data_IF_520250711571
#
_entry.id   IF_520250711571
#
_cell.length_a   1.000
_cell.length_b   1.000
_cell.length_c   1.000
_cell.angle_alpha   90.00
_cell.angle_beta   90.00
_cell.angle_gamma   90.00
#
_symmetry.space_group_name_H-M   'P 1'
#
loop_
_entity.id
_entity.type
_entity.pdbx_description
1 polymer ?
#
# COMPACT_ATOMS: atom_id res chain seq x y z
N UNK A 1 -20.43 -11.04 -10.55
CA UNK A 1 -19.27 -10.24 -11.35
C UNK A 1 -18.49 -11.35 -10.24
N UNK A 2 -17.10 -11.62 -11.09
CA UNK A 2 -15.72 -12.27 -9.91
C UNK A 2 -15.14 -11.21 -9.30
N UNK A 3 -15.19 -11.10 -7.73
CA UNK A 3 -14.60 -10.38 -6.82
C UNK A 3 -13.01 -10.47 -7.69
N UNK A 4 -12.50 -8.93 -8.03
CA UNK A 4 -11.20 -8.96 -7.81
C UNK A 4 -10.67 -9.01 -6.74
N UNK A 5 -8.94 -9.06 -6.61
CA UNK A 5 -8.19 -8.64 -5.68
C UNK A 5 -8.12 -7.37 -5.23
N UNK A 6 -8.03 -7.03 -4.00
CA UNK A 6 -7.71 -5.55 -3.66
C UNK A 6 -5.85 -5.87 -3.05
N UNK A 7 -4.74 -5.12 -3.74
CA UNK A 7 -3.64 -4.78 -4.09
C UNK A 7 -2.87 -3.85 -3.30
N UNK A 8 -2.03 -4.10 -2.40
CA UNK A 8 -1.04 -3.21 -1.65
C UNK A 8 0.30 -3.13 -2.94
N UNK A 9 0.22 -2.42 -3.83
CA UNK A 9 1.73 -2.39 -5.02
C UNK A 9 2.74 -1.11 -3.92
N UNK A 10 3.72 -1.69 -4.49
CA UNK A 10 5.03 -0.92 -4.18
C UNK A 10 5.88 -0.99 -5.37
N UNK A 11 5.85 0.47 -5.37
CA UNK A 11 6.96 0.88 -6.95
C UNK A 11 8.14 2.07 -6.15
N UNK A 12 8.89 1.46 -6.88
CA UNK A 12 10.59 1.83 -6.61
C UNK A 12 11.44 1.86 -7.67
N UNK A 13 12.50 2.59 -7.92
CA UNK A 13 13.27 1.94 -8.99
C UNK A 13 14.86 1.25 -8.32
N UNK A 14 15.00 1.60 -7.28
CA UNK A 14 16.18 0.71 -6.62
C UNK A 14 15.42 -0.36 -5.96
N UNK A 15 15.92 -1.24 -6.33
CA UNK A 15 15.94 -2.84 -5.57
C UNK A 15 17.39 -2.77 -4.56
N UNK A 16 16.61 -3.09 -3.43
CA UNK A 16 17.71 -3.44 -2.22
C UNK A 16 17.99 -4.58 -2.10
N UNK A 17 19.43 -5.36 -2.30
CA UNK A 17 19.45 -6.23 -2.26
C UNK A 17 19.15 -7.06 -1.09
N UNK A 18 18.78 -6.76 -0.23
CA UNK A 18 17.72 -7.22 1.27
C UNK A 18 16.66 -6.69 1.04
N UNK A 19 15.52 -6.45 -0.13
CA UNK A 19 14.36 -6.68 -0.34
C UNK A 19 13.54 -7.74 0.50
N UNK A 20 14.07 -8.83 -0.25
CA UNK A 20 13.22 -9.93 1.16
C UNK A 20 12.98 -10.63 2.32
N UNK A 21 14.44 -9.88 2.73
CA UNK A 21 14.76 -10.10 4.05
C UNK A 21 14.28 -8.72 4.78
N UNK A 22 14.12 -7.89 4.53
CA UNK A 22 13.67 -6.49 4.78
C UNK A 22 12.04 -6.76 4.99
N UNK A 23 11.07 -7.26 3.70
CA UNK A 23 10.02 -7.40 3.41
C UNK A 23 9.47 -8.09 4.60
N UNK A 24 10.11 -9.67 4.63
CA UNK A 24 9.89 -10.58 6.21
C UNK A 24 9.69 -9.87 7.21
N UNK A 25 11.17 -9.09 7.76
CA UNK A 25 10.89 -8.71 8.82
C UNK A 25 9.98 -7.63 9.80
N UNK A 26 9.49 -6.71 8.11
CA UNK A 26 8.84 -5.48 8.09
C UNK A 26 7.20 -6.14 8.50
N UNK A 27 6.68 -7.22 7.80
CA UNK A 27 5.53 -8.22 8.23
C UNK A 27 5.42 -8.50 9.58
N UNK A 28 6.62 -9.19 9.98
CA UNK A 28 6.23 -10.10 11.40
C UNK A 28 6.37 -8.52 12.10
N UNK A 29 7.00 -7.74 12.14
CA UNK A 29 6.29 -6.22 12.53
C UNK A 29 5.29 -5.76 12.82
N UNK A 30 4.82 -6.02 11.78
CA UNK A 30 3.07 -5.86 11.66
C UNK A 30 1.96 -7.40 12.39
N UNK A 31 2.65 -8.27 12.53
CA UNK A 31 1.87 -9.45 13.13
C UNK A 31 1.61 -10.59 11.97
N UNK A 32 2.15 -9.77 10.68
CA UNK A 32 1.81 -10.73 9.80
C UNK A 32 3.01 -12.11 10.28
N UNK A 33 2.79 -13.57 10.11
CA UNK A 33 3.98 -14.67 10.13
C UNK A 33 4.14 -14.95 8.65
N UNK A 34 5.62 -15.05 7.92
CA UNK A 34 5.49 -15.30 6.77
C UNK A 34 5.53 -17.24 7.16
N UNK A 35 5.10 -17.75 5.80
CA UNK A 35 5.34 -19.19 6.29
C UNK A 35 6.32 -19.69 4.67
N UNK A 36 7.52 -19.89 5.31
CA UNK A 36 8.77 -20.20 3.99
C UNK A 36 8.13 -21.24 2.62
N UNK A 37 7.03 -22.02 3.20
CA UNK A 37 6.85 -23.00 2.51
C UNK A 37 6.36 -22.65 0.87
N UNK A 38 6.27 -21.88 0.25
CA UNK A 38 5.78 -21.96 -1.06
C UNK A 38 6.80 -20.74 -2.02
N UNK A 39 8.06 -20.64 -2.39
CA UNK A 39 8.76 -20.03 -3.20
C UNK A 39 8.10 -20.76 -4.55
N UNK A 40 7.47 -20.13 -5.38
CA UNK A 40 7.32 -20.11 -6.55
C UNK A 40 7.66 -19.14 -7.16
N UNK A 41 8.69 -19.61 -8.03
CA UNK A 41 9.38 -19.32 -9.28
C UNK A 41 8.33 -19.01 -10.44
N UNK A 42 7.37 -18.33 -10.89
CA UNK A 42 7.02 -18.20 -11.93
C UNK A 42 7.45 -17.31 -12.98
N UNK A 43 7.64 -18.07 -14.06
CA UNK A 43 8.08 -16.91 -15.53
C UNK A 43 6.75 -17.35 -16.31
N UNK A 44 6.58 -15.49 -16.07
CA UNK A 44 5.47 -15.30 -17.18
C UNK A 44 6.40 -14.05 -17.71
N UNK A 45 5.75 -14.20 -19.24
CA UNK A 45 6.81 -13.06 -19.93
C UNK A 45 8.38 -12.75 -19.74
N UNK A 46 8.93 -13.94 -19.52
CA UNK A 46 10.33 -13.91 -19.15
C UNK A 46 10.95 -13.00 -18.16
N UNK A 47 10.01 -12.89 -17.07
CA UNK A 47 9.66 -12.35 -16.23
C UNK A 47 10.24 -12.95 -14.74
N UNK A 48 11.04 -13.27 -14.05
CA UNK A 48 11.30 -13.81 -12.87
C UNK A 48 10.48 -13.11 -11.56
N UNK A 49 9.41 -13.94 -10.89
CA UNK A 49 8.60 -13.84 -9.81
C UNK A 49 8.86 -14.30 -8.46
N UNK A 50 8.93 -14.25 -7.30
CA UNK A 50 9.40 -14.35 -6.40
C UNK A 50 7.97 -14.79 -5.90
N UNK A 51 7.19 -15.67 -5.13
CA UNK A 51 5.93 -15.51 -4.72
C UNK A 51 6.36 -16.49 -3.00
N UNK A 52 5.60 -15.75 -2.50
CA UNK A 52 5.41 -16.48 -1.15
C UNK A 52 4.00 -16.21 -0.65
N UNK A 53 3.39 -17.00 1.30
CA UNK A 53 2.29 -16.96 1.46
C UNK A 53 2.45 -16.30 3.24
N UNK A 54 2.02 -15.36 3.44
CA UNK A 54 1.50 -14.93 4.94
C UNK A 54 0.60 -14.53 5.27
N UNK A 55 0.74 -14.67 6.86
CA UNK A 55 -0.40 -15.07 7.46
C UNK A 55 -0.64 -13.90 8.68
N UNK A 56 -2.19 -13.33 8.61
CA UNK A 56 -2.42 -12.76 9.36
C UNK A 56 -3.26 -13.23 10.45
N UNK A 57 -3.57 -13.92 11.55
CA UNK A 57 -5.05 -14.62 12.31
C UNK A 57 -4.78 -15.77 11.63
N UNK A 58 -6.07 -16.27 11.39
CA UNK A 58 -6.34 -17.56 10.55
C UNK A 58 -6.43 -17.64 9.20
N UNK A 59 -5.71 -15.91 8.25
CA UNK A 59 -5.96 -15.99 7.17
C UNK A 59 -4.65 -15.93 6.20
N UNK A 60 -4.87 -16.44 5.27
CA UNK A 60 -3.33 -15.98 3.96
C UNK A 60 -3.78 -15.38 3.08
N UNK A 61 -2.29 -14.58 2.80
CA UNK A 61 -2.09 -13.43 1.48
C UNK A 61 -1.14 -14.11 0.60
N UNK A 62 -1.16 -13.47 -0.38
CA UNK A 62 0.12 -13.78 -1.17
C UNK A 62 0.62 -12.42 -1.16
N UNK A 63 2.02 -12.52 -1.85
CA UNK A 63 2.89 -11.75 -1.87
C UNK A 63 3.76 -12.03 -2.90
N UNK A 64 4.19 -11.20 -3.68
CA UNK A 64 4.91 -11.42 -5.19
C UNK A 64 5.79 -10.41 -5.07
N UNK A 65 7.03 -10.64 -5.18
CA UNK A 65 8.22 -9.51 -5.57
C UNK A 65 8.55 -10.07 -7.24
N UNK A 66 8.83 -8.60 -7.68
CA UNK A 66 9.18 -8.61 -8.90
C UNK A 66 11.09 -8.28 -8.81
N UNK A 67 11.89 -9.00 -8.99
CA UNK A 67 13.09 -8.85 -8.68
C UNK A 67 14.37 -8.84 -10.24
N UNK A 68 13.27 -8.37 -11.07
CA UNK A 68 14.04 -7.65 -12.59
C UNK A 68 14.65 -6.87 -12.33
N UNK A 69 15.37 -6.52 -12.94
CA UNK A 69 16.16 -5.19 -13.16
C UNK A 69 15.97 -4.17 -14.02
N UNK A 70 15.66 -5.06 -15.57
CA UNK A 70 14.95 -4.53 -16.25
C UNK A 70 13.03 -4.68 -16.49
N UNK A 71 12.42 -4.39 -15.72
CA UNK A 71 11.34 -4.13 -14.99
C UNK A 71 10.26 -3.55 -15.36
N UNK A 72 9.38 -3.32 -16.40
CA UNK A 72 8.90 -2.08 -16.54
C UNK A 72 8.17 -1.03 -15.68
N UNK A 73 7.84 0.13 -15.81
CA UNK A 73 7.10 1.33 -14.89
C UNK A 73 6.05 0.78 -14.39
N UNK A 74 5.24 -0.15 -14.83
CA UNK A 74 3.58 -0.01 -14.07
C UNK A 74 3.65 -1.59 -13.71
N UNK A 75 5.07 -2.35 -13.10
CA UNK A 75 5.14 -3.23 -12.51
C UNK A 75 6.08 -3.26 -11.02
N UNK A 76 5.46 -3.54 -10.08
CA UNK A 76 5.75 -3.05 -8.66
C UNK A 76 6.94 -4.44 -8.13
N UNK A 77 8.11 -3.60 -7.44
CA UNK A 77 9.02 -4.13 -7.02
C UNK A 77 8.07 -5.59 -6.18
N UNK A 78 7.00 -4.79 -5.06
CA UNK A 78 6.21 -5.85 -4.27
C UNK A 78 5.01 -6.01 -4.61
N UNK A 79 4.33 -6.81 -4.94
CA UNK A 79 2.55 -6.91 -4.78
C UNK A 79 2.22 -7.63 -3.49
N UNK A 80 1.26 -7.08 -2.60
CA UNK A 80 0.23 -7.55 -1.82
C UNK A 80 -0.89 -8.06 -1.81
N UNK A 81 -1.83 -9.25 -1.86
CA UNK A 81 -2.58 -9.87 -1.84
C UNK A 81 -3.64 -9.47 -0.97
N UNK A 82 -4.12 -8.74 -0.75
CA UNK A 82 -5.12 -8.53 0.24
C UNK A 82 -6.70 -8.95 0.73
N UNK A 83 -6.43 -10.15 -0.62
CA UNK A 83 -8.10 -10.59 -0.91
C UNK A 83 -9.49 -9.38 -1.30
N UNK A 84 -10.83 -9.45 -0.58
CA UNK A 84 -11.69 -8.71 -0.74
C UNK A 84 -11.84 -7.84 0.65
N UNK A 85 -11.01 -6.62 0.63
CA UNK A 85 -10.85 -5.66 2.12
C UNK A 85 -12.09 -5.34 1.75
N UNK A 86 -12.45 -4.44 0.87
CA UNK A 86 -13.78 -3.77 0.90
C UNK A 86 -14.88 -4.79 0.73
N UNK A 87 -14.76 -6.10 1.32
CA UNK A 87 -16.12 -6.80 1.12
C UNK A 87 -16.42 -7.07 2.55
N UNK A 88 -17.41 -5.94 3.07
CA UNK A 88 -17.97 -6.51 4.42
C UNK A 88 -18.82 -7.27 4.36
N UNK A 89 -19.23 -7.56 3.56
CA UNK A 89 -20.38 -9.09 3.50
C UNK A 89 -19.68 -10.43 3.86
N UNK A 90 -18.12 -10.41 3.38
CA UNK A 90 -16.79 -11.50 4.09
C UNK A 90 -16.60 -11.59 5.43
N UNK A 91 -16.68 -10.60 6.16
CA UNK A 91 -16.84 -10.19 7.45
C UNK A 91 -18.00 -9.95 8.37
N UNK A 92 -18.22 -11.08 9.21
CA UNK A 92 -19.19 -11.51 10.58
C UNK A 92 -19.43 -10.01 11.28
N UNK A 93 -17.99 -9.54 11.64
CA UNK A 93 -17.78 -8.75 12.82
C UNK A 93 -16.89 -8.36 12.63
N UNK A 94 -17.64 -6.39 13.02
CA UNK A 94 -16.83 -5.17 12.70
C UNK A 94 -15.93 -4.94 13.11
N UNK A 95 -14.86 -5.55 14.32
CA UNK A 95 -13.83 -5.28 15.27
C UNK A 95 -12.64 -6.30 14.38
N UNK A 96 -13.53 -7.83 14.10
CA UNK A 96 -12.28 -8.26 13.01
C UNK A 96 -11.73 -7.44 11.64
N UNK A 97 -13.04 -6.81 11.13
CA UNK A 97 -12.63 -6.10 9.83
C UNK A 97 -11.89 -4.93 10.42
N UNK A 98 -11.70 -3.76 11.54
CA UNK A 98 -11.06 -2.82 11.80
C UNK A 98 -9.72 -3.23 12.42
N UNK A 99 -9.28 -4.48 13.06
CA UNK A 99 -8.18 -4.90 13.23
C UNK A 99 -7.32 -5.32 11.54
N UNK A 100 -8.24 -5.88 11.14
CA UNK A 100 -7.76 -6.37 9.87
C UNK A 100 -7.10 -4.92 8.84
N UNK A 101 -8.13 -4.25 9.03
CA UNK A 101 -7.68 -3.10 7.90
C UNK A 101 -6.38 -2.24 8.92
N UNK A 102 -6.47 -2.14 9.92
CA UNK A 102 -5.27 -1.34 10.86
C UNK A 102 -3.73 -2.59 10.89
N UNK A 103 -3.92 -3.69 10.31
CA UNK A 103 -2.88 -4.50 10.41
C UNK A 103 -2.69 -4.05 8.81
N UNK A 104 -3.35 -4.05 7.97
CA UNK A 104 -3.17 -4.08 6.09
C UNK A 104 -2.36 -2.52 6.56
N UNK A 105 -3.02 -1.27 6.50
CA UNK A 105 -2.57 -0.03 7.03
C UNK A 105 -1.22 0.16 7.53
N UNK A 106 -1.07 -0.57 8.44
CA UNK A 106 0.19 -0.47 9.40
C UNK A 106 1.59 -1.00 7.99
N UNK A 107 0.76 -2.54 7.86
CA UNK A 107 1.82 -2.68 6.83
C UNK A 107 2.35 -2.06 5.53
N UNK A 108 1.32 -1.06 4.70
CA UNK A 108 1.74 -0.25 3.57
C UNK A 108 2.57 0.72 4.30
N UNK A 109 2.32 1.23 5.78
CA UNK A 109 2.84 2.53 5.92
C UNK A 109 4.67 1.77 6.38
N UNK A 110 4.66 0.79 7.13
CA UNK A 110 5.80 0.42 7.67
C UNK A 110 7.04 -0.38 6.19
N UNK A 111 5.90 -0.93 5.45
CA UNK A 111 7.18 -1.24 4.14
C UNK A 111 7.11 -0.40 3.48
N UNK A 112 6.34 0.91 3.04
CA UNK A 112 6.49 2.02 2.26
C UNK A 112 7.80 2.41 3.09
N UNK A 113 8.12 2.64 3.83
CA UNK A 113 9.20 3.58 5.02
C UNK A 113 11.06 2.11 4.73
N UNK A 114 10.23 1.35 4.95
CA UNK A 114 11.73 -0.09 5.50
C UNK A 114 12.10 -0.03 3.75
N UNK A 115 10.94 -0.29 2.68
CA UNK A 115 11.80 -0.06 1.41
C UNK A 115 11.98 0.73 0.33
N UNK A 116 12.28 2.07 1.31
CA UNK A 116 12.19 3.12 0.27
C UNK A 116 11.38 3.26 -0.92
N UNK A 117 9.94 3.45 -0.79
CA UNK A 117 9.11 2.90 -1.81
C UNK A 117 8.95 4.57 -2.38
N UNK A 118 8.83 5.24 -3.63
CA UNK A 118 8.44 6.12 -4.34
C UNK A 118 7.15 6.16 -4.15
N UNK A 119 6.03 5.18 -4.31
CA UNK A 119 5.12 5.56 -4.71
C UNK A 119 3.97 3.89 -4.10
N UNK A 120 2.71 3.90 -2.80
CA UNK A 120 2.76 2.85 -2.61
C UNK A 120 1.14 2.36 -2.85
N UNK A 121 0.05 2.46 -4.09
CA UNK A 121 -1.04 3.04 -4.06
C UNK A 121 -2.25 1.44 -3.02
N UNK A 122 -2.84 1.00 -2.48
CA UNK A 122 -3.76 0.57 -2.77
C UNK A 122 -4.84 0.12 -3.35
N UNK A 123 -5.05 -0.48 -4.51
CA UNK A 123 -5.44 -0.75 -6.04
C UNK A 123 -6.80 -1.41 -5.44
N UNK A 124 -7.20 -1.12 -6.15
CA UNK A 124 -8.73 -2.13 -5.94
C UNK A 124 -9.39 -2.54 -7.85
N UNK A 125 -10.19 -3.75 -7.45
CA UNK A 125 -9.91 -4.35 -8.84
C UNK A 125 -11.30 -3.75 -10.07
N UNK A 126 -11.70 -2.47 -9.53
CA UNK A 126 -12.65 -1.74 -10.44
C UNK A 126 -11.47 -0.25 -10.81
N UNK A 127 -10.31 0.11 -9.81
CA UNK A 127 -9.48 0.70 -10.33
C UNK A 127 -8.24 0.80 -11.03
N UNK A 128 -8.42 0.81 -12.53
CA UNK A 128 -7.64 0.87 -13.47
C UNK A 128 -7.08 2.57 -13.89
N UNK A 129 -6.15 2.65 -13.61
CA UNK A 129 -5.52 3.99 -13.79
C UNK A 129 -4.54 4.62 -12.43
N UNK A 130 -4.56 4.12 -11.33
CA UNK A 130 -3.63 3.80 -10.49
C UNK A 130 -2.07 3.36 -10.36
N UNK A 131 -2.29 2.39 -11.46
CA UNK A 131 -0.97 1.55 -11.54
C UNK A 131 0.05 3.02 -12.50
N UNK A 132 1.52 3.01 -12.07
CA UNK A 132 2.11 4.00 -13.05
C UNK A 132 2.08 3.06 -14.33
N UNK A 133 2.62 3.72 -15.20
CA UNK A 133 3.10 3.27 -16.92
C UNK A 133 4.51 3.73 -17.35
N UNK A 134 4.77 4.46 -16.95
CA UNK A 134 6.47 5.47 -17.12
C UNK A 134 7.17 6.17 -16.51
N UNK A 135 8.02 6.50 -16.36
CA UNK A 135 8.15 7.45 -15.58
C UNK A 135 8.74 9.33 -16.06
N UNK A 136 8.71 10.08 -15.05
CA UNK A 136 8.65 9.78 -12.99
C UNK A 136 7.03 9.80 -13.11
N UNK A 137 6.87 8.98 -11.86
CA UNK A 137 5.74 8.33 -11.50
C UNK A 137 4.32 9.46 -11.47
N UNK A 138 5.05 10.77 -11.09
CA UNK A 138 3.73 11.65 -11.53
C UNK A 138 3.27 12.03 -12.44
N UNK A 139 4.12 11.96 -13.53
CA UNK A 139 3.42 12.38 -14.57
C UNK A 139 2.83 11.15 -15.60
N UNK A 140 2.74 10.19 -14.65
CA UNK A 140 2.29 8.73 -15.49
C UNK A 140 0.69 8.24 -14.68
N UNK A 141 0.41 9.09 -13.69
CA UNK A 141 -0.53 8.71 -12.78
C UNK A 141 -2.13 9.47 -13.69
N UNK A 142 -2.99 8.32 -13.72
CA UNK A 142 -4.26 8.42 -14.49
C UNK A 142 -5.24 9.11 -13.39
N UNK A 143 -5.47 8.03 -12.64
CA UNK A 143 -5.99 8.25 -11.44
C UNK A 143 -5.20 7.89 -10.37
N UNK A 144 -5.80 8.62 -8.98
CA UNK A 144 -5.39 8.53 -7.79
C UNK A 144 -5.92 7.74 -7.06
N UNK A 145 -5.43 6.86 -6.41
CA UNK A 145 -5.88 5.69 -5.21
C UNK A 145 -6.45 6.01 -4.14
N UNK A 146 -7.82 6.23 -3.37
CA UNK A 146 -8.21 6.84 -2.13
C UNK A 146 -7.18 6.35 -0.85
N UNK A 147 -6.47 5.52 -0.96
CA UNK A 147 -5.35 5.63 -0.08
C UNK A 147 -4.28 4.95 -0.70
N UNK A 148 -3.33 5.96 -0.16
CA UNK A 148 -1.97 5.73 -0.65
C UNK A 148 -0.33 6.11 0.02
N UNK A 149 0.68 5.59 0.37
CA UNK A 149 1.86 6.44 0.46
C UNK A 149 2.52 6.82 -1.00
N UNK A 150 3.21 8.00 -0.81
CA UNK A 150 3.95 8.82 -1.68
C UNK A 150 5.55 9.16 -1.05
N UNK A 151 6.50 9.20 -1.74
CA UNK A 151 7.78 9.79 -1.41
C UNK A 151 7.46 11.46 -1.88
N UNK A 152 7.96 12.30 -0.97
CA UNK A 152 7.98 13.52 -0.75
C UNK A 152 7.90 14.07 -2.97
N UNK A 153 9.46 13.29 -3.39
CA UNK A 153 9.35 13.89 -4.72
C UNK A 153 8.40 13.75 -5.65
N UNK A 154 7.21 12.83 -5.24
CA UNK A 154 5.88 12.45 -6.39
C UNK A 154 4.95 13.52 -5.92
N UNK A 155 5.09 13.94 -4.91
CA UNK A 155 3.74 14.90 -3.98
C UNK A 155 4.28 16.49 -4.93
N UNK A 156 5.73 16.77 -4.56
CA UNK A 156 6.67 17.97 -4.88
C UNK A 156 6.25 18.40 -6.21
N UNK A 157 6.58 17.23 -6.98
CA UNK A 157 6.00 17.13 -8.16
C UNK A 157 4.63 17.54 -9.06
N UNK A 158 3.64 17.17 -8.01
CA UNK A 158 2.33 17.74 -8.11
C UNK A 158 1.53 18.96 -8.40
N UNK A 159 3.34 19.36 -7.31
CA UNK A 159 2.86 20.89 -7.05
C UNK A 159 2.68 21.29 -4.90
N UNK A 160 2.46 19.67 -4.39
CA UNK A 160 2.24 19.43 -2.95
C UNK A 160 0.54 18.80 -3.27
N UNK A 161 0.05 18.41 -2.14
CA UNK A 161 -1.12 17.24 -1.61
C UNK A 161 -2.48 18.08 -2.10
N UNK A 162 -2.37 19.67 -1.56
CA UNK A 162 -3.64 20.22 -2.14
C UNK A 162 -3.88 20.13 -3.79
N UNK A 163 -2.73 20.43 -4.71
CA UNK A 163 -2.43 20.56 -5.83
C UNK A 163 -2.93 18.97 -6.81
N UNK A 164 -2.17 17.91 -6.18
CA UNK A 164 -2.38 16.61 -6.71
C UNK A 164 -3.91 16.28 -6.40
N UNK A 165 -4.65 16.46 -5.17
CA UNK A 165 -6.01 16.09 -5.21
C UNK A 165 -7.50 16.75 -5.01
N UNK A 166 -6.98 18.26 -5.12
CA UNK A 166 -7.86 19.21 -5.36
C UNK A 166 -8.92 19.68 -4.69
N UNK A 167 -8.70 18.72 -3.66
CA UNK A 167 -9.69 18.70 -2.63
C UNK A 167 -9.03 18.71 -1.25
N UNK A 168 -10.12 18.87 0.12
CA UNK A 168 -9.34 18.57 1.18
C UNK A 168 -9.48 17.22 1.59
N UNK A 169 -7.89 16.42 2.01
CA UNK A 169 -7.57 15.11 2.33
C UNK A 169 -8.46 15.12 3.98
N UNK A 170 -8.83 13.68 3.96
CA UNK A 170 -9.61 13.18 5.22
C UNK A 170 -8.61 12.57 6.20
N UNK A 171 -7.57 12.44 5.48
CA UNK A 171 -6.31 11.82 6.72
C UNK A 171 -5.40 12.39 5.75
N UNK A 172 -3.99 13.05 6.67
CA UNK A 172 -2.53 12.63 6.31
C UNK A 172 -1.62 12.26 7.31
N UNK A 173 -0.49 11.66 6.79
CA UNK A 173 0.63 11.45 7.91
C UNK A 173 1.72 11.21 7.11
N UNK A 174 2.61 12.34 7.80
CA UNK A 174 3.95 12.19 7.08
C UNK A 174 5.00 11.59 7.78
N UNK A 175 5.12 10.54 7.41
CA UNK A 175 6.01 9.15 7.85
C UNK A 175 7.24 9.32 7.56
N UNK A 176 8.55 8.46 8.89
CA UNK A 176 10.01 8.14 8.69
C UNK A 176 10.45 8.67 7.19
N UNK A 177 11.18 9.34 6.65
CA UNK A 177 11.66 9.44 4.88
C UNK A 177 10.97 10.25 4.28
N UNK A 178 10.16 11.07 5.21
CA UNK A 178 9.73 12.20 3.72
C UNK A 178 8.38 11.57 3.18
N UNK A 179 8.08 10.42 3.22
CA UNK A 179 6.88 10.01 2.65
C UNK A 179 5.57 9.92 3.59
N UNK A 180 4.58 10.15 2.67
CA UNK A 180 3.27 11.17 3.22
C UNK A 180 2.43 9.67 2.66
N UNK A 181 1.46 9.09 3.79
CA UNK A 181 0.53 8.43 3.90
C UNK A 181 -0.72 9.51 3.58
N UNK A 182 -1.92 8.97 3.08
CA UNK A 182 -2.59 9.95 2.25
C UNK A 182 -3.97 8.64 2.43
N UNK A 183 -4.79 9.38 3.28
CA UNK A 183 -6.38 8.91 2.97
C UNK A 183 -7.63 9.98 2.38
N UNK A 184 -8.20 9.47 0.96
CA UNK A 184 -8.58 10.91 0.27
C UNK A 184 -10.29 11.12 1.11
N UNK A 185 -10.80 10.12 1.31
CA UNK A 185 -12.22 10.55 1.76
C UNK A 185 -12.90 9.60 3.00
N UNK A 186 -13.80 9.92 4.20
CA UNK A 186 -13.96 8.97 4.82
C UNK A 186 -14.40 7.84 4.53
N UNK A 187 -14.62 7.58 3.76
CA UNK A 187 -15.13 6.05 3.28
C UNK A 187 -14.53 5.48 2.01
N UNK A 188 -13.35 5.15 2.23
CA UNK A 188 -12.12 5.14 1.10
C UNK A 188 -12.71 3.72 0.63
N UNK A 189 -13.39 2.52 1.39
CA UNK A 189 -13.83 1.50 1.05
C UNK A 189 -15.29 1.19 0.86
N UNK A 190 -15.86 2.38 0.72
CA UNK A 190 -17.71 2.60 -0.03
C UNK A 190 -18.59 2.24 1.00
N UNK A 191 -18.78 1.37 1.93
CA UNK A 191 -18.94 0.73 2.91
C UNK A 191 -19.13 0.75 3.96
N UNK A 192 -17.53 0.97 4.58
CA UNK A 192 -17.10 0.28 5.70
C UNK A 192 -16.84 1.42 6.61
N UNK A 193 -17.22 1.73 7.87
CA UNK A 193 -16.72 2.29 8.65
C UNK A 193 -15.41 2.07 9.77
N UNK A 194 -14.55 2.71 8.71
CA UNK A 194 -13.19 2.70 9.29
C UNK A 194 -12.24 4.13 9.73
N UNK A 195 -11.54 3.40 10.33
CA UNK A 195 -10.75 5.09 10.35
C UNK A 195 -9.57 4.58 10.77
N UNK A 196 -8.57 4.97 9.95
CA UNK A 196 -6.97 5.06 10.22
C UNK A 196 -6.57 5.47 11.77
N UNK A 197 -6.07 4.74 11.97
CA UNK A 197 -5.25 4.92 13.62
C UNK A 197 -4.43 6.28 13.73
N UNK A 198 -4.18 6.95 14.51
CA UNK A 198 -3.78 8.13 15.07
C UNK A 198 -2.42 8.41 16.19
N UNK A 199 -2.92 6.90 16.99
CA UNK A 199 -1.67 7.39 18.22
C UNK A 199 -1.10 5.66 17.75
N UNK A 200 -1.03 4.99 17.27
CA UNK A 200 -0.92 3.67 17.38
C UNK A 200 1.11 4.00 17.17
N UNK A 201 1.81 2.82 17.40
CA UNK A 201 3.21 2.61 17.75
C UNK A 201 3.96 2.97 16.29
N UNK A 202 3.75 2.23 15.43
CA UNK A 202 4.57 3.00 14.29
C UNK A 202 3.89 4.22 13.33
N UNK A 203 3.53 5.10 14.63
CA UNK A 203 2.96 6.34 13.48
C UNK A 203 3.58 7.22 14.80
N UNK A 204 4.40 6.76 16.05
CA UNK A 204 4.77 7.68 17.15
C UNK A 204 5.54 8.83 16.71
N UNK A 205 6.53 8.85 15.30
CA UNK A 205 7.09 10.01 14.47
C UNK A 205 6.14 10.51 13.90
N UNK A 206 5.37 9.82 13.46
CA UNK A 206 4.52 10.57 12.44
C UNK A 206 3.73 12.41 12.56
N UNK A 207 4.05 12.97 11.51
CA UNK A 207 3.31 13.75 11.72
C UNK A 207 2.30 14.43 10.85
N UNK A 208 0.83 14.80 11.62
CA UNK A 208 -0.19 14.70 11.07
C UNK A 208 -0.63 16.44 10.38
N UNK A 209 -1.14 16.42 9.57
CA UNK A 209 -1.75 17.84 9.02
C UNK A 209 -3.05 17.45 10.38
N UNK A 210 -3.03 18.81 10.93
CA UNK A 210 -4.37 19.31 11.63
C UNK A 210 -5.76 19.11 10.21
N UNK A 211 -6.87 18.80 10.49
CA UNK A 211 -7.95 19.36 9.09
C UNK A 211 -8.21 20.65 9.96
N UNK A 212 -8.08 21.47 8.97
CA UNK A 212 -7.88 23.16 9.11
C UNK A 212 -9.51 23.38 10.04
N UNK A 213 -9.71 23.63 10.96
CA UNK A 213 -10.68 24.17 11.75
C UNK A 213 -11.50 25.88 11.17
N UNK A 214 -11.68 25.70 10.31
CA UNK A 214 -12.84 26.46 9.79
C UNK A 214 -14.25 25.92 10.05
N UNK A 215 -14.83 26.83 11.05
CA UNK A 215 -15.76 27.04 11.87
C UNK A 215 -16.93 27.15 10.70
#
# INVERSE_FOLDING_TARGET
MRAGTDIIAFYTFRIADDLVDTTFSTCERAGFRVDEETERTARALDQEYKKFTVRYGDRSFGIAFNLDDDRPPGEPILGFRCGNLSDQASVTDEREFRDRMHGFFELLCRLSVALDVDYAPLIRPDNRGVAPDDHPIADSLEELPRIGVYDRTVVDRFGGLEAMFGAQLWYTATLEGDKTVVVETERPLDEVDWRPPTDADFLENAAFDAPDERE
#
